data_IF_464530468492
#
_entry.id   IF_464530468492
#
_cell.length_a   1.000
_cell.length_b   1.000
_cell.length_c   1.000
_cell.angle_alpha   90.00
_cell.angle_beta   90.00
_cell.angle_gamma   90.00
#
_symmetry.space_group_name_H-M   'P 1'
#
loop_
_entity.id
_entity.type
_entity.pdbx_description
1 polymer ?
#
# COMPACT_ATOMS: atom_id res chain seq x y z
N UNK A 1 6.05 6.01 -4.16
CA UNK A 1 5.20 5.58 -5.03
C UNK A 1 5.02 4.16 -5.58
N UNK A 2 3.80 3.45 -4.87
CA UNK A 2 3.50 2.18 -4.63
C UNK A 2 2.68 2.08 -6.62
N UNK A 3 3.28 0.98 -7.08
CA UNK A 3 2.64 1.14 -8.55
C UNK A 3 2.09 -0.17 -8.54
N UNK A 4 1.05 -0.54 -9.60
CA UNK A 4 0.39 -1.61 -9.54
C UNK A 4 1.45 -2.76 -10.69
N UNK A 5 1.33 -4.00 -10.76
CA UNK A 5 1.63 -4.79 -12.08
C UNK A 5 0.75 -5.22 -12.81
N UNK A 6 0.81 -5.14 -14.17
CA UNK A 6 -0.38 -5.18 -14.85
C UNK A 6 -0.39 -7.00 -14.77
N UNK A 7 -1.84 -7.14 -14.35
CA UNK A 7 -2.19 -8.98 -14.08
C UNK A 7 -2.39 -9.74 -15.44
N UNK A 8 -1.15 -10.66 -15.21
CA UNK A 8 -1.45 -11.91 -15.73
C UNK A 8 -1.99 -13.16 -16.32
N UNK A 9 -2.21 -14.20 -16.67
CA UNK A 9 -2.62 -15.40 -16.43
C UNK A 9 -2.48 -15.93 -14.37
N UNK A 10 -1.34 -15.72 -14.41
CA UNK A 10 -1.17 -16.60 -12.83
C UNK A 10 -1.09 -14.81 -11.66
N UNK A 11 -1.53 -14.52 -12.52
CA UNK A 11 -1.65 -13.17 -11.23
C UNK A 11 -2.72 -13.22 -9.80
N UNK A 12 -2.73 -13.29 -8.72
CA UNK A 12 -2.97 -13.67 -7.55
C UNK A 12 -3.22 -12.36 -6.72
N UNK A 13 -4.08 -12.29 -5.76
CA UNK A 13 -4.29 -10.92 -4.96
C UNK A 13 -3.32 -10.99 -4.20
N UNK A 14 -2.43 -12.78 -3.29
CA UNK A 14 -1.47 -12.52 -3.18
C UNK A 14 -0.24 -11.85 -3.69
N UNK A 15 0.25 -11.95 -4.86
CA UNK A 15 1.00 -11.66 -6.01
C UNK A 15 0.82 -10.38 -5.72
N UNK A 16 0.12 -9.52 -5.31
CA UNK A 16 -0.10 -8.06 -5.66
C UNK A 16 0.04 -7.52 -4.38
N UNK A 17 0.34 -7.83 -3.20
CA UNK A 17 0.33 -7.82 -1.71
C UNK A 17 1.93 -7.89 -1.83
N UNK A 18 2.37 -9.31 -2.54
CA UNK A 18 4.03 -9.76 -2.12
C UNK A 18 4.77 -8.43 -3.29
N UNK A 19 3.92 -7.72 -4.32
CA UNK A 19 4.60 -6.69 -4.70
C UNK A 19 4.68 -5.51 -4.24
N UNK A 20 3.73 -4.99 -3.53
CA UNK A 20 3.14 -4.08 -2.63
C UNK A 20 4.38 -4.08 -1.02
N UNK A 21 4.34 -5.36 -0.95
CA UNK A 21 5.83 -5.65 0.03
C UNK A 21 6.79 -5.39 0.03
N UNK A 22 7.43 -6.15 -1.49
CA UNK A 22 8.70 -5.43 -1.92
C UNK A 22 9.08 -3.91 -2.23
N UNK A 23 7.79 -3.47 -2.45
CA UNK A 23 8.00 -2.03 -2.50
C UNK A 23 7.90 -1.03 -1.40
N UNK A 24 7.52 -1.93 -0.12
CA UNK A 24 7.76 -1.15 1.37
C UNK A 24 8.88 -1.36 1.38
N UNK A 25 9.61 -2.03 1.12
CA UNK A 25 11.10 -2.84 1.62
C UNK A 25 11.60 -1.77 0.90
N UNK A 26 12.22 -1.51 -0.30
CA UNK A 26 12.54 -1.01 -1.43
C UNK A 26 12.66 0.58 -1.15
N UNK A 27 11.35 1.26 -0.66
CA UNK A 27 11.08 2.83 -0.69
C UNK A 27 11.25 2.80 0.57
N UNK A 28 11.04 1.95 2.26
CA UNK A 28 11.10 2.50 2.78
C UNK A 28 11.48 1.54 4.32
N UNK A 29 12.51 0.92 3.77
CA UNK A 29 13.46 0.43 4.66
C UNK A 29 13.01 -1.26 5.09
N UNK A 30 11.85 -1.50 4.83
CA UNK A 30 11.28 -2.74 5.99
C UNK A 30 12.33 -3.90 5.63
N UNK A 31 11.96 -4.78 6.29
CA UNK A 31 12.92 -6.33 6.08
C UNK A 31 11.98 -6.91 5.25
N UNK A 32 12.31 -7.70 4.56
CA UNK A 32 11.47 -8.92 3.94
C UNK A 32 10.00 -9.37 4.21
N UNK A 33 9.21 -8.92 3.98
CA UNK A 33 7.67 -9.25 4.49
C UNK A 33 6.77 -9.97 3.72
N UNK A 34 5.78 -10.86 4.17
CA UNK A 34 4.71 -11.44 3.44
C UNK A 34 3.69 -10.90 4.53
N UNK A 35 2.35 -10.33 4.27
CA UNK A 35 1.41 -10.24 4.96
C UNK A 35 0.04 -10.64 3.63
N UNK A 36 -0.79 -11.34 4.21
CA UNK A 36 -1.84 -11.40 3.61
C UNK A 36 -3.70 -10.93 3.55
N UNK A 37 -2.98 -9.20 4.34
CA UNK A 37 -3.79 -8.53 4.30
C UNK A 37 -3.41 -7.06 3.96
N UNK A 38 -4.03 -6.29 3.50
CA UNK A 38 -3.97 -5.06 2.75
C UNK A 38 -4.11 -4.36 4.40
N UNK A 39 -4.76 -4.41 5.10
CA UNK A 39 -4.77 -3.45 6.85
C UNK A 39 -3.22 -3.47 7.07
N UNK A 40 -2.66 -4.18 7.16
CA UNK A 40 -1.05 -4.75 8.01
C UNK A 40 -0.42 -3.62 7.08
N UNK A 41 -0.42 -4.05 5.47
CA UNK A 41 0.45 -3.13 4.54
C UNK A 41 0.15 -1.95 4.54
N UNK A 42 -0.92 -1.32 4.51
CA UNK A 42 -1.31 0.23 4.96
C UNK A 42 -0.70 0.91 6.53
N UNK A 43 -0.88 -0.03 7.10
CA UNK A 43 -0.49 0.30 8.47
C UNK A 43 1.14 0.83 8.52
N UNK A 44 1.66 -0.34 8.04
CA UNK A 44 3.51 -0.30 7.58
C UNK A 44 3.62 0.90 6.73
N UNK A 45 2.89 1.25 5.66
CA UNK A 45 2.72 2.34 5.08
C UNK A 45 2.86 3.97 5.93
N UNK A 46 1.83 3.38 7.10
CA UNK A 46 1.33 5.25 8.08
C UNK A 46 3.00 5.18 9.18
N UNK A 47 3.03 3.88 9.63
CA UNK A 47 4.21 3.97 10.44
C UNK A 47 5.91 4.43 9.82
N UNK A 48 6.00 4.94 8.47
CA UNK A 48 7.21 5.60 7.77
C UNK A 48 6.55 6.57 7.62
N UNK A 49 5.37 7.53 7.90
CA UNK A 49 4.95 8.83 6.88
C UNK A 49 5.80 9.67 8.76
N UNK A 50 6.54 11.05 7.99
CA UNK A 50 7.20 11.75 8.81
C UNK A 50 6.12 12.69 9.30
N UNK A 51 6.12 13.30 10.75
CA UNK A 51 5.36 13.77 11.26
C UNK A 51 5.56 15.51 10.89
N UNK A 52 6.75 15.38 10.69
CA UNK A 52 7.54 16.90 10.43
C UNK A 52 7.56 17.04 8.91
N UNK A 53 7.25 16.19 7.94
CA UNK A 53 7.75 16.48 6.51
C UNK A 53 6.02 16.63 5.94
N UNK A 54 5.70 17.58 5.00
CA UNK A 54 5.15 17.04 3.70
C UNK A 54 5.67 15.63 3.40
N UNK A 55 4.62 14.83 2.90
CA UNK A 55 4.72 13.42 2.22
C UNK A 55 3.57 13.88 1.14
N UNK A 56 4.08 12.86 -0.13
CA UNK A 56 3.33 12.57 -0.93
C UNK A 56 2.85 11.03 -1.00
N UNK A 57 1.42 10.31 -0.56
CA UNK A 57 1.68 8.82 -1.32
C UNK A 57 0.88 8.46 -2.63
N UNK A 58 1.61 8.04 -3.82
CA UNK A 58 0.92 8.28 -4.98
C UNK A 58 0.92 6.65 -4.98
N UNK A 59 -0.51 6.03 -5.13
CA UNK A 59 -0.38 4.71 -5.52
C UNK A 59 -1.32 5.24 -7.35
N UNK A 60 -0.30 4.67 -8.16
CA UNK A 60 -0.18 4.22 -9.53
C UNK A 60 -0.60 2.97 -9.63
N UNK A 61 -1.74 3.16 -10.61
CA UNK A 61 -2.22 1.43 -11.41
C UNK A 61 -2.66 0.95 -10.18
N UNK A 62 -3.71 1.94 -9.43
CA UNK A 62 -4.33 1.06 -8.82
C UNK A 62 -5.26 0.48 -8.76
N UNK A 63 -6.13 0.43 -10.34
CA UNK A 63 -7.11 -0.44 -10.94
C UNK A 63 -6.21 -2.38 -10.17
N UNK A 64 -5.05 -2.12 -11.29
CA UNK A 64 -4.04 -3.05 -11.36
C UNK A 64 -3.78 -3.68 -9.66
N UNK A 65 -3.28 -3.19 -8.47
CA UNK A 65 -2.82 -3.37 -7.68
C UNK A 65 -4.40 -4.19 -6.93
N UNK A 66 -5.64 -3.45 -6.86
CA UNK A 66 -6.46 -4.10 -6.59
C UNK A 66 -7.59 -4.63 -7.18
N UNK A 67 -7.31 -5.39 -8.52
CA UNK A 67 -7.85 -6.23 -9.72
C UNK A 67 -7.91 -7.50 -9.41
N UNK A 68 -7.37 -7.81 -8.25
CA UNK A 68 -7.62 -9.54 -8.30
C UNK A 68 -8.03 -9.65 -6.32
N UNK A 69 -8.29 -8.41 -5.62
CA UNK A 69 -8.65 -8.37 -4.73
C UNK A 69 -10.13 -7.38 -4.13
N UNK A 70 -11.15 -7.54 -4.08
CA UNK A 70 -12.24 -7.08 -3.73
C UNK A 70 -12.69 -6.46 -2.93
N UNK A 71 -12.02 -6.42 -1.82
CA UNK A 71 -11.71 -5.63 -0.67
C UNK A 71 -10.74 -4.58 -0.63
N UNK A 72 -9.71 -4.16 -1.55
CA UNK A 72 -8.52 -3.43 -1.46
C UNK A 72 -8.90 -2.00 -1.28
N UNK A 73 -9.87 -1.69 -2.24
CA UNK A 73 -10.48 -0.18 -2.11
C UNK A 73 -11.44 0.18 -1.08
N UNK A 74 -11.79 -1.14 0.04
CA UNK A 74 -12.52 -0.61 1.33
C UNK A 74 -11.46 -0.43 2.27
N UNK A 75 -10.57 -1.49 2.23
CA UNK A 75 -9.29 -1.52 3.10
C UNK A 75 -8.72 0.01 2.86
N UNK A 76 -8.38 0.26 1.84
CA UNK A 76 -7.36 1.61 1.58
C UNK A 76 -7.69 3.13 1.90
N UNK A 77 -9.59 2.76 1.59
CA UNK A 77 -10.80 3.94 2.04
C UNK A 77 -10.21 4.12 4.18
N UNK A 78 -10.56 2.56 4.70
CA UNK A 78 -10.18 2.50 5.91
C UNK A 78 -9.13 2.67 6.54
N UNK A 79 -8.08 2.12 5.60
CA UNK A 79 -6.25 2.95 6.22
C UNK A 79 -6.22 4.40 5.80
N UNK A 80 -6.95 5.34 5.20
CA UNK A 80 -7.37 7.02 4.75
C UNK A 80 -7.78 7.22 5.99
N UNK A 81 -9.25 6.48 6.74
CA UNK A 81 -9.59 7.20 7.57
C UNK A 81 -9.22 6.84 8.92
N UNK A 82 -8.63 6.16 9.19
CA UNK A 82 -7.92 5.43 10.29
C UNK A 82 -6.81 6.24 10.28
N UNK A 83 -6.04 5.94 9.80
CA UNK A 83 -4.30 6.08 9.82
C UNK A 83 -3.85 7.93 9.38
N UNK A 84 -4.10 7.70 7.59
CA UNK A 84 -3.65 8.70 6.56
C UNK A 84 -3.79 9.97 6.85
N UNK A 85 -5.40 10.27 7.01
CA UNK A 85 -5.83 11.74 7.29
C UNK A 85 -5.30 12.20 8.76
N UNK A 86 -4.91 12.06 9.33
CA UNK A 86 -4.56 12.38 10.53
C UNK A 86 -3.30 12.91 10.22
N UNK A 87 -2.43 12.16 9.84
CA UNK A 87 -0.87 13.61 9.46
C UNK A 87 -1.19 15.16 8.58
N UNK A 88 -1.09 15.67 9.08
CA UNK A 88 -1.32 17.26 8.65
C UNK A 88 -0.30 17.70 7.80
N UNK A 89 0.84 17.07 7.50
CA UNK A 89 1.30 17.29 6.05
C UNK A 89 1.04 15.90 4.81
N UNK A 90 0.28 14.83 4.71
CA UNK A 90 0.05 13.80 3.80
C UNK A 90 -0.92 14.35 3.16
N UNK A 91 -0.79 14.60 1.83
CA UNK A 91 -1.61 14.13 0.70
C UNK A 91 -1.60 13.10 -0.35
#
# INVERSE_FOLDING_TARGET
>A
MFSGIPPHSGTTAQSQRDEFSSQLRQQMGYPKLQSDDWNALFWMVNEKIPSSKQTVILFDEISWIGSKDPDFLGKLKNAWDIYFKKHPGLF
#
